data_IF_115366442972
#
_entry.id   IF_115366442972
#
_cell.length_a   1.000
_cell.length_b   1.000
_cell.length_c   1.000
_cell.angle_alpha   90.00
_cell.angle_beta   90.00
_cell.angle_gamma   90.00
#
_symmetry.space_group_name_H-M   'P 1'
#
loop_
_entity.id
_entity.type
_entity.pdbx_description
1 polymer ?
#
# COMPACT_ATOMS: atom_id res chain seq x y z
N UNK A 1 -10.45 -19.55 8.84
CA UNK A 1 -11.67 -19.53 9.52
C UNK A 1 -12.48 -21.06 8.77
N UNK A 2 -12.57 -21.15 7.18
CA UNK A 2 -13.07 -22.11 6.86
C UNK A 2 -11.97 -23.69 6.56
N UNK A 3 -10.70 -22.79 5.83
CA UNK A 3 -9.31 -23.56 5.85
C UNK A 3 -9.12 -24.21 7.48
N UNK A 4 -9.69 -23.80 8.61
CA UNK A 4 -9.00 -24.06 9.79
C UNK A 4 -10.34 -25.16 10.31
N UNK A 5 -11.02 -24.82 10.03
CA UNK A 5 -12.24 -26.36 10.30
C UNK A 5 -12.28 -27.03 9.49
N UNK A 6 -11.58 -27.27 7.97
CA UNK A 6 -11.86 -28.20 7.50
C UNK A 6 -10.07 -29.42 7.53
N UNK A 7 -9.19 -28.50 8.08
CA UNK A 7 -7.92 -29.19 9.05
C UNK A 7 -8.12 -29.61 10.21
N UNK A 8 -9.22 -29.56 10.95
CA UNK A 8 -10.03 -29.78 12.44
C UNK A 8 -10.59 -30.88 11.59
N UNK A 9 -11.76 -30.96 11.00
CA UNK A 9 -12.45 -31.85 10.17
C UNK A 9 -11.28 -33.32 9.85
N UNK A 10 -10.09 -33.06 9.44
CA UNK A 10 -9.28 -33.41 8.65
C UNK A 10 -8.52 -34.51 9.99
N UNK A 11 -8.53 -33.92 11.06
CA UNK A 11 -7.63 -34.39 12.33
C UNK A 11 -8.57 -35.11 13.18
N UNK A 12 -9.80 -34.97 13.09
CA UNK A 12 -11.02 -35.70 13.39
C UNK A 12 -10.83 -37.01 12.87
N UNK A 13 -11.16 -37.06 11.84
CA UNK A 13 -11.27 -38.41 11.01
C UNK A 13 -10.41 -39.45 10.74
N UNK A 14 -8.95 -38.46 11.12
CA UNK A 14 -8.11 -39.73 11.52
C UNK A 14 -7.51 -40.06 12.43
N UNK A 15 -8.12 -39.44 13.41
CA UNK A 15 -7.96 -40.28 14.71
C UNK A 15 -9.13 -41.08 14.96
N UNK A 16 -10.15 -41.01 14.54
CA UNK A 16 -11.59 -41.99 14.31
C UNK A 16 -11.58 -42.63 13.06
N UNK A 17 -10.36 -43.12 12.43
CA UNK A 17 -10.47 -44.07 11.87
C UNK A 17 -10.28 -45.42 12.12
N UNK A 18 -11.07 -46.25 11.41
CA UNK A 18 -11.41 -47.67 11.91
C UNK A 18 -10.75 -48.67 10.78
N UNK A 19 -10.48 -48.30 9.37
CA UNK A 19 -10.23 -48.32 8.21
C UNK A 19 -10.95 -48.80 7.42
N UNK A 20 -12.56 -48.16 7.86
CA UNK A 20 -13.66 -49.11 6.54
C UNK A 20 -13.30 -47.88 5.21
N UNK A 21 -13.91 -48.19 4.38
CA UNK A 21 -13.79 -47.58 2.99
C UNK A 21 -14.45 -46.45 3.67
N UNK A 22 -15.87 -46.54 4.22
CA UNK A 22 -16.69 -45.24 4.10
C UNK A 22 -15.61 -43.97 4.77
N UNK A 23 -15.15 -44.44 6.23
CA UNK A 23 -13.80 -43.72 6.90
C UNK A 23 -12.76 -43.03 5.55
N UNK A 24 -12.23 -44.21 5.16
CA UNK A 24 -11.31 -43.65 4.18
C UNK A 24 -11.38 -42.73 2.54
N UNK A 25 -12.85 -42.81 2.56
CA UNK A 25 -13.20 -41.56 1.60
C UNK A 25 -13.86 -40.80 2.15
N UNK A 26 -14.43 -40.47 3.21
CA UNK A 26 -15.18 -39.48 3.97
C UNK A 26 -13.24 -38.57 4.50
N UNK A 27 -12.26 -39.06 4.32
CA UNK A 27 -10.76 -38.35 5.39
C UNK A 27 -10.38 -37.53 3.72
N UNK A 28 -10.31 -38.72 2.60
CA UNK A 28 -9.59 -37.84 1.30
C UNK A 28 -11.14 -37.41 0.33
N UNK A 29 -12.36 -37.34 0.86
CA UNK A 29 -13.11 -35.85 -0.02
C UNK A 29 -12.48 -34.47 1.63
N UNK A 30 -12.41 -34.64 2.81
CA UNK A 30 -12.35 -33.54 3.48
C UNK A 30 -10.44 -33.03 3.18
N UNK A 31 -9.76 -33.80 2.70
CA UNK A 31 -8.59 -33.41 2.22
C UNK A 31 -8.34 -32.78 1.16
N UNK A 32 -9.55 -33.25 -0.03
CA UNK A 32 -9.23 -32.77 -1.40
C UNK A 32 -9.53 -31.20 -1.30
N UNK A 33 -10.78 -31.25 -0.28
CA UNK A 33 -11.81 -30.02 0.41
C UNK A 33 -10.83 -28.79 0.90
N UNK A 34 -9.62 -29.25 1.86
CA UNK A 34 -8.73 -28.81 2.06
C UNK A 34 -7.49 -28.17 1.11
N UNK A 35 -7.02 -28.94 0.62
CA UNK A 35 -5.98 -28.80 -0.62
C UNK A 35 -6.79 -27.69 -1.67
N UNK A 36 -8.18 -27.53 -2.47
CA UNK A 36 -8.57 -26.70 -2.73
C UNK A 36 -8.81 -25.36 -2.11
N UNK A 37 -9.14 -25.07 -0.97
CA UNK A 37 -9.20 -23.79 -0.48
C UNK A 37 -7.68 -23.17 -0.14
N UNK A 38 -6.88 -24.10 -0.25
CA UNK A 38 -5.87 -23.48 0.37
C UNK A 38 -5.05 -22.95 -0.77
N UNK A 39 -5.42 -23.40 -2.00
CA UNK A 39 -4.88 -23.00 -3.22
C UNK A 39 -5.88 -21.73 -3.60
N UNK A 40 -6.88 -21.82 -3.43
CA UNK A 40 -7.75 -20.72 -3.60
C UNK A 40 -7.52 -19.64 -2.55
N UNK A 41 -7.44 -19.57 -1.57
CA UNK A 41 -6.89 -18.31 -0.46
C UNK A 41 -5.77 -18.18 -1.63
N UNK A 42 -4.63 -18.69 -1.86
CA UNK A 42 -3.45 -18.58 -2.06
C UNK A 42 -3.80 -17.33 -3.47
N UNK A 43 -4.31 -18.04 -4.36
CA UNK A 43 -4.52 -17.84 -5.49
C UNK A 43 -4.75 -16.10 -5.59
N UNK A 44 -5.89 -15.89 -4.60
CA UNK A 44 -6.32 -15.02 -4.23
C UNK A 44 -5.28 -13.35 -3.51
N UNK A 45 -4.65 -14.23 -2.93
CA UNK A 45 -2.93 -14.06 -2.09
C UNK A 45 -2.41 -12.70 -3.46
N UNK A 46 -2.16 -14.03 -4.46
CA UNK A 46 -1.44 -13.66 -5.61
C UNK A 46 -2.31 -12.15 -6.45
N UNK A 47 -3.19 -12.39 -6.68
CA UNK A 47 -4.28 -11.52 -7.20
C UNK A 47 -4.23 -10.13 -6.43
N UNK A 48 -4.30 -10.39 -5.24
CA UNK A 48 -5.16 -9.16 -4.90
C UNK A 48 -3.15 -8.13 -4.32
N UNK A 49 -2.25 -8.89 -4.46
CA UNK A 49 -1.00 -8.27 -4.52
C UNK A 49 -0.63 -7.77 -6.21
N UNK A 50 -0.80 -8.85 -7.31
CA UNK A 50 -1.04 -7.93 -8.30
C UNK A 50 -1.58 -6.93 -8.22
N UNK A 51 -2.79 -6.66 -8.20
CA UNK A 51 -4.24 -5.53 -8.07
C UNK A 51 -3.46 -4.30 -7.33
N UNK A 52 -2.81 -4.48 -6.12
CA UNK A 52 -1.93 -3.61 -5.61
C UNK A 52 -1.02 -3.09 -6.20
N UNK A 53 0.04 -3.87 -6.74
CA UNK A 53 0.87 -3.14 -7.80
C UNK A 53 0.58 -2.36 -8.86
N UNK A 54 -0.85 -2.29 -9.47
CA UNK A 54 -0.92 -2.29 -10.80
C UNK A 54 -1.21 -0.63 -9.74
N UNK A 55 -2.56 -1.00 -8.95
CA UNK A 55 -2.76 0.50 -8.30
C UNK A 55 -1.50 1.06 -7.95
N UNK A 56 -0.64 0.97 -7.67
CA UNK A 56 0.71 1.39 -7.16
C UNK A 56 0.98 2.21 -8.32
N UNK A 57 0.80 1.74 -9.48
CA UNK A 57 1.77 1.89 -10.92
C UNK A 57 0.92 3.30 -11.41
N UNK A 58 -0.39 2.78 -11.13
CA UNK A 58 -1.32 3.82 -12.25
C UNK A 58 -1.54 5.14 -11.13
N UNK A 59 -1.83 5.48 -9.74
CA UNK A 59 -2.10 6.17 -8.80
C UNK A 59 -0.61 7.22 -8.53
N UNK A 60 0.52 6.64 -7.89
CA UNK A 60 1.60 6.77 -7.73
C UNK A 60 1.80 6.47 -5.93
N UNK A 61 0.25 5.94 -5.99
CA UNK A 61 0.28 6.14 -4.14
C UNK A 61 0.36 4.36 -3.82
N UNK A 62 0.50 3.99 -2.79
CA UNK A 62 0.60 2.73 -1.98
C UNK A 62 -0.78 2.39 -1.69
N UNK A 63 -1.13 0.95 -2.52
CA UNK A 63 -2.59 0.46 -2.07
C UNK A 63 -1.85 -0.13 -0.27
N UNK A 64 -3.18 0.38 0.18
CA UNK A 64 -3.48 -0.11 1.56
C UNK A 64 -4.82 -1.42 1.78
N UNK A 65 -4.36 -2.18 2.48
CA UNK A 65 -5.75 -3.26 2.73
C UNK A 65 -6.76 -2.70 3.57
N UNK A 66 -7.73 -2.54 3.86
CA UNK A 66 -8.46 -2.29 4.66
C UNK A 66 -8.21 -3.08 6.29
N UNK A 67 -7.65 -4.70 6.09
CA UNK A 67 -7.49 -5.30 6.79
C UNK A 67 -6.64 -6.59 6.87
N UNK A 68 -5.98 -6.77 7.50
CA UNK A 68 -4.66 -7.66 7.24
C UNK A 68 -3.57 -7.02 7.16
N UNK A 69 -2.49 -7.86 6.37
CA UNK A 69 -0.68 -7.59 5.79
C UNK A 69 -0.86 -7.84 4.20
N UNK A 70 -0.31 -7.33 3.98
CA UNK A 70 -0.02 -7.95 2.18
C UNK A 70 0.99 -9.12 2.07
N UNK A 71 0.97 -9.70 1.15
CA UNK A 71 1.77 -11.21 1.19
C UNK A 71 3.37 -11.12 0.98
N UNK A 72 3.73 -9.51 0.33
CA UNK A 72 5.15 -8.87 -0.57
C UNK A 72 5.56 -8.94 0.71
N UNK A 73 7.46 -9.16 0.78
CA UNK A 73 8.24 -8.33 1.97
C UNK A 73 8.53 -7.13 2.05
N UNK A 74 7.63 -6.24 0.73
CA UNK A 74 7.99 -4.85 0.75
C UNK A 74 6.60 -4.90 1.37
N UNK A 75 5.70 -4.77 1.72
CA UNK A 75 4.33 -4.49 1.95
C UNK A 75 4.00 -5.31 3.38
N UNK A 76 4.87 -6.27 4.00
CA UNK A 76 4.93 -6.32 5.16
C UNK A 76 5.71 -5.72 5.97
N UNK A 77 6.04 -4.27 5.91
CA UNK A 77 6.16 -2.85 6.19
C UNK A 77 5.19 -2.54 7.02
N UNK A 78 4.88 -3.05 8.30
CA UNK A 78 3.99 -2.59 9.06
C UNK A 78 3.06 -1.67 8.80
N UNK A 79 1.49 -1.18 8.60
CA UNK A 79 0.92 -0.35 8.61
C UNK A 79 1.32 0.69 8.97
N UNK A 80 2.03 1.19 10.64
CA UNK A 80 2.13 2.07 11.00
C UNK A 80 3.33 2.77 10.34
N UNK A 81 4.37 2.42 9.09
CA UNK A 81 5.42 2.52 8.49
C UNK A 81 4.76 3.20 7.28
N UNK A 82 3.74 3.02 6.92
CA UNK A 82 3.17 3.24 5.40
C UNK A 82 2.46 4.36 6.36
N UNK A 83 1.29 4.41 7.23
CA UNK A 83 0.64 5.75 7.81
C UNK A 83 1.89 6.77 8.08
N UNK A 84 3.12 6.61 8.51
CA UNK A 84 3.91 7.38 8.95
C UNK A 84 4.95 8.29 7.44
N UNK A 85 4.92 7.84 6.68
CA UNK A 85 5.51 8.29 5.01
C UNK A 85 4.37 8.95 4.60
N UNK A 86 2.87 8.04 4.47
CA UNK A 86 1.97 9.49 4.17
C UNK A 86 1.46 10.50 4.54
N UNK A 87 1.88 10.59 6.22
CA UNK A 87 1.49 12.01 6.78
C UNK A 87 2.83 12.77 6.73
N UNK A 88 3.96 12.42 6.30
CA UNK A 88 5.22 13.36 5.94
C UNK A 88 5.21 13.83 4.56
N UNK A 89 4.68 12.82 3.90
CA UNK A 89 4.21 13.39 2.14
C UNK A 89 3.40 14.71 2.20
N UNK A 90 1.82 14.36 3.52
CA UNK A 90 1.15 15.35 3.59
C UNK A 90 2.20 16.57 4.34
N UNK A 91 2.84 16.51 4.88
CA UNK A 91 3.35 17.70 5.67
C UNK A 91 3.94 18.59 4.41
N UNK A 92 4.56 18.19 4.00
CA UNK A 92 5.71 18.46 2.52
C UNK A 92 4.75 19.27 1.48
N UNK A 93 3.52 18.66 1.71
CA UNK A 93 2.90 19.16 0.96
C UNK A 93 2.24 20.37 0.71
N UNK A 94 1.78 20.10 2.61
CA UNK A 94 1.32 21.83 3.33
C UNK A 94 2.53 22.74 3.12
N UNK A 95 3.57 22.46 3.61
CA UNK A 95 4.61 23.25 3.65
C UNK A 95 4.75 23.54 2.65
N UNK A 96 4.64 23.30 1.27
CA UNK A 96 5.10 23.51 -0.28
C UNK A 96 4.06 24.59 -0.57
N UNK A 97 2.96 24.11 -0.39
CA UNK A 97 1.49 25.18 -0.13
C UNK A 97 1.59 26.55 0.49
N UNK A 98 2.12 26.23 1.62
CA UNK A 98 2.39 27.79 2.61
C UNK A 98 3.94 28.62 1.88
N UNK A 99 4.82 27.91 1.38
CA UNK A 99 5.79 28.80 0.68
C UNK A 99 5.36 29.06 -0.90
N UNK A 100 4.46 28.38 -1.00
CA UNK A 100 4.03 29.72 -2.59
C UNK A 100 3.84 30.91 -2.25
N UNK A 101 4.65 31.43 -3.04
CA UNK A 101 4.50 33.30 -2.90
C UNK A 101 3.43 33.88 -3.72
N UNK A 102 2.35 34.15 -3.18
CA UNK A 102 1.57 34.67 -4.23
C UNK A 102 2.01 36.05 -4.58
N UNK A 103 2.10 35.83 -6.07
CA UNK A 103 2.49 37.20 -6.43
C UNK A 103 3.90 37.17 -7.77
N UNK A 104 4.13 37.69 -8.74
CA UNK A 104 4.87 37.90 -9.94
C UNK A 104 5.87 37.15 -9.38
N UNK A 105 6.42 35.79 -9.77
CA UNK A 105 8.14 35.46 -9.41
C UNK A 105 8.76 36.00 -9.84
N UNK A 106 9.63 36.79 -9.06
CA UNK A 106 10.60 37.73 -9.42
C UNK A 106 12.16 37.12 -9.24
N UNK A 107 12.88 37.22 -10.03
CA UNK A 107 14.49 36.36 -9.74
C UNK A 107 15.34 37.87 -9.80
N UNK A 108 16.20 38.61 -8.85
CA UNK A 108 16.92 39.19 -9.04
C UNK A 108 18.38 38.77 -8.75
N UNK A 109 19.23 38.80 -10.11
CA UNK A 109 20.62 38.47 -10.41
C UNK A 109 21.35 40.27 -10.44
N UNK A 110 22.40 40.12 -9.61
CA UNK A 110 23.59 40.87 -9.73
C UNK A 110 24.22 41.08 -8.66
N UNK A 111 25.16 42.01 -8.68
CA UNK A 111 26.64 42.30 -7.33
C UNK A 111 25.66 42.44 -6.33
N UNK A 112 26.53 42.18 -5.27
CA UNK A 112 26.05 42.75 -3.52
C UNK A 112 26.18 44.07 -3.31
N UNK A 113 27.14 44.95 -4.09
CA UNK A 113 27.24 46.37 -3.87
C UNK A 113 26.56 47.24 -5.00
N UNK A 114 25.73 46.60 -5.42
CA UNK A 114 24.88 47.65 -6.49
C UNK A 114 24.07 48.76 -5.94
N UNK A 115 24.56 49.75 -6.49
CA UNK A 115 23.91 51.23 -5.06
C UNK A 115 22.57 51.84 -5.72
N UNK A 116 21.94 51.91 -7.35
CA UNK A 116 21.16 52.18 -7.94
C UNK A 116 19.47 51.56 -7.83
N UNK A 117 19.24 51.55 -6.45
CA UNK A 117 17.89 50.62 -6.07
C UNK A 117 16.73 51.46 -6.86
N UNK A 118 16.70 52.33 -7.15
CA UNK A 118 15.46 53.22 -7.74
C UNK A 118 15.14 53.01 -9.24
N UNK A 119 16.45 51.91 -9.59
CA UNK A 119 15.84 51.22 -11.26
C UNK A 119 15.51 49.95 -10.82
N UNK A 120 15.06 49.44 -10.15
CA UNK A 120 14.42 48.25 -9.64
C UNK A 120 13.11 48.65 -9.66
N UNK A 121 12.39 49.64 -8.15
CA UNK A 121 11.60 50.01 -8.29
C UNK A 121 10.81 50.18 -9.20
N UNK A 122 11.54 50.92 -10.18
CA UNK A 122 11.06 51.51 -11.24
C UNK A 122 10.31 50.41 -12.26
N UNK A 123 11.09 49.45 -12.57
CA UNK A 123 10.78 48.54 -13.73
C UNK A 123 9.69 47.59 -12.65
N UNK A 124 9.37 47.24 -11.51
CA UNK A 124 8.57 46.42 -10.95
C UNK A 124 7.31 47.32 -11.09
N UNK A 125 7.11 49.05 -11.04
CA UNK A 125 5.96 49.60 -11.42
C UNK A 125 5.43 49.43 -12.59
N UNK A 126 6.51 48.98 -13.21
CA UNK A 126 5.90 48.54 -14.84
C UNK A 126 4.90 47.54 -14.93
N UNK A 127 5.09 46.30 -14.31
CA UNK A 127 4.78 45.14 -14.68
C UNK A 127 3.83 44.54 -13.57
N UNK A 128 2.89 45.93 -12.69
CA UNK A 128 2.00 45.92 -11.62
C UNK A 128 0.60 45.88 -12.40
#
# INVERSE_FOLDING_TARGET
KEVDRTADKIGALAKSHDGSEIAETALEEAQARFLQLREIVSAIEVMSEAAAECYEIETGHAFIPAAGSRASVRAQETGAVFEARQLLEQHDRETAEKSKVEGVPLIVSGATDWTDVDVIFNTLDKVR
#
